data_IF_177969858394
#
_entry.id   IF_177969858394
#
_cell.length_a   1.000
_cell.length_b   1.000
_cell.length_c   1.000
_cell.angle_alpha   90.00
_cell.angle_beta   90.00
_cell.angle_gamma   90.00
#
_symmetry.space_group_name_H-M   'P 1'
#
loop_
_entity.id
_entity.type
_entity.pdbx_description
1 polymer ?
#
# COMPACT_ATOMS: atom_id res chain seq x y z
N UNK A 1 -7.98 0.20 -23.49
CA UNK A 1 -6.76 -0.10 -23.43
C UNK A 1 -6.73 -1.74 -23.24
N UNK A 2 -5.94 -2.54 -24.80
CA UNK A 2 -5.75 -3.44 -24.19
C UNK A 2 -4.44 -4.04 -23.44
N UNK A 3 -4.40 -4.77 -22.44
CA UNK A 3 -3.01 -4.49 -21.80
C UNK A 3 -2.56 -5.91 -22.47
N UNK A 4 -1.75 -5.22 -23.36
CA UNK A 4 -0.60 -6.44 -23.70
C UNK A 4 0.35 -7.10 -22.90
N UNK A 5 0.11 -7.61 -22.00
CA UNK A 5 0.98 -9.29 -21.81
C UNK A 5 1.31 -9.66 -22.97
N UNK A 6 2.87 -9.37 -23.29
CA UNK A 6 3.65 -10.29 -24.31
C UNK A 6 3.33 -11.36 -24.43
N UNK A 7 2.75 -12.34 -25.36
CA UNK A 7 2.59 -13.68 -25.60
C UNK A 7 3.96 -14.53 -24.45
N UNK A 8 4.20 -15.00 -23.58
CA UNK A 8 4.81 -15.50 -22.33
C UNK A 8 4.37 -16.67 -22.60
N UNK A 9 5.31 -17.35 -22.82
CA UNK A 9 4.56 -18.83 -22.34
C UNK A 9 4.36 -19.07 -20.58
N UNK A 10 3.29 -19.12 -20.44
CA UNK A 10 3.45 -19.43 -18.86
C UNK A 10 3.25 -21.28 -18.50
N UNK A 11 3.89 -21.57 -17.74
CA UNK A 11 3.45 -23.14 -17.81
C UNK A 11 2.14 -23.65 -16.51
N UNK A 12 1.39 -24.24 -17.15
CA UNK A 12 1.03 -24.39 -15.93
C UNK A 12 0.80 -24.48 -14.82
N UNK A 13 0.30 -24.10 -13.80
CA UNK A 13 0.71 -24.47 -12.19
C UNK A 13 1.19 -23.03 -11.65
N UNK A 14 1.67 -22.34 -12.43
CA UNK A 14 2.47 -21.01 -12.06
C UNK A 14 1.23 -19.83 -11.30
N UNK A 15 1.83 -20.21 -10.40
CA UNK A 15 1.16 -18.34 -9.19
C UNK A 15 1.36 -16.85 -10.01
N UNK A 16 0.92 -16.28 -10.56
CA UNK A 16 0.90 -15.43 -10.78
C UNK A 16 0.33 -13.84 -9.98
N UNK A 17 0.90 -12.90 -9.25
CA UNK A 17 0.52 -11.95 -8.36
C UNK A 17 0.75 -10.73 -8.85
N UNK A 18 0.22 -9.32 -8.60
CA UNK A 18 0.67 -8.18 -9.24
C UNK A 18 0.67 -7.60 -7.91
N UNK A 19 2.09 -6.78 -7.72
CA UNK A 19 2.66 -5.53 -6.37
C UNK A 19 1.74 -4.66 -6.62
N UNK A 20 0.43 -4.24 -5.90
CA UNK A 20 0.04 -3.28 -6.01
C UNK A 20 0.33 -1.76 -5.83
N UNK A 21 1.33 -2.10 -4.78
CA UNK A 21 2.46 -1.16 -4.44
C UNK A 21 3.22 -0.89 -5.22
N UNK A 22 4.16 -1.59 -6.09
CA UNK A 22 4.84 -1.43 -7.20
C UNK A 22 4.34 -0.51 -8.33
N UNK A 23 3.42 -0.53 -8.48
CA UNK A 23 2.40 -0.14 -9.72
C UNK A 23 1.93 1.54 -8.98
N UNK A 24 1.17 1.18 -7.95
CA UNK A 24 1.21 3.14 -7.65
C UNK A 24 2.02 3.57 -7.45
N UNK A 25 3.90 2.86 -6.95
CA UNK A 25 4.50 3.59 -6.76
C UNK A 25 5.24 4.04 -7.89
N UNK A 26 5.03 4.14 -9.08
CA UNK A 26 6.11 4.07 -10.07
C UNK A 26 5.58 5.39 -10.55
N UNK A 27 6.63 5.88 -10.63
CA UNK A 27 6.83 7.17 -11.19
C UNK A 27 5.84 7.53 -12.68
N UNK A 28 6.38 6.44 -13.28
CA UNK A 28 5.52 6.77 -14.99
C UNK A 28 4.23 6.70 -14.89
N UNK A 29 3.91 6.70 -13.79
CA UNK A 29 1.96 6.43 -13.62
C UNK A 29 1.69 7.36 -12.17
N UNK A 30 2.30 7.94 -11.73
CA UNK A 30 2.14 8.96 -10.19
C UNK A 30 3.71 9.75 -10.00
N UNK A 31 3.17 10.86 -10.52
CA UNK A 31 4.10 12.26 -9.98
C UNK A 31 4.38 12.22 -8.30
N UNK A 32 6.00 12.01 -8.29
CA UNK A 32 6.07 12.49 -7.07
C UNK A 32 5.03 10.88 -5.86
N UNK A 33 5.91 9.70 -6.08
CA UNK A 33 4.80 8.88 -5.62
C UNK A 33 4.40 8.59 -4.37
N UNK A 34 5.54 8.99 -3.70
CA UNK A 34 5.69 8.65 -2.16
C UNK A 34 5.48 9.70 -1.04
N UNK A 35 4.77 11.13 -2.25
CA UNK A 35 4.21 12.05 -1.39
C UNK A 35 3.21 11.91 -1.23
N UNK A 36 2.56 12.55 -0.03
CA UNK A 36 1.12 12.71 0.27
C UNK A 36 0.05 13.82 -0.52
N UNK A 37 -0.02 13.64 -1.59
CA UNK A 37 -0.90 14.46 -2.25
C UNK A 37 -2.35 14.34 -2.59
N UNK A 38 -3.40 14.79 -1.84
CA UNK A 38 -4.86 14.76 -2.26
C UNK A 38 -5.40 15.05 -3.26
N UNK A 39 -4.66 16.06 -3.20
CA UNK A 39 -5.32 17.45 -4.76
C UNK A 39 -4.91 16.73 -6.24
N UNK A 40 -4.24 15.78 -5.84
CA UNK A 40 -4.03 14.51 -7.19
C UNK A 40 -5.70 13.84 -7.57
N UNK A 41 -6.35 14.13 -6.80
CA UNK A 41 -7.49 13.39 -7.14
C UNK A 41 -8.75 14.77 -7.30
N UNK A 42 -8.52 15.96 -7.65
CA UNK A 42 -9.56 16.51 -6.93
C UNK A 42 -9.77 17.56 -8.77
N UNK A 43 -10.92 17.77 -9.36
CA UNK A 43 -11.20 18.00 -10.60
C UNK A 43 -10.52 19.33 -11.13
N UNK A 44 -10.27 20.35 -10.65
CA UNK A 44 -9.73 21.59 -11.26
C UNK A 44 -8.48 21.28 -11.29
N UNK A 45 -8.09 21.21 -12.34
CA UNK A 45 -6.87 20.92 -13.21
C UNK A 45 -5.76 21.66 -12.90
N UNK A 46 -5.99 22.79 -11.87
CA UNK A 46 -4.41 23.65 -11.94
C UNK A 46 -3.45 23.15 -11.26
N UNK A 47 -3.69 21.96 -10.40
CA UNK A 47 -3.18 22.02 -9.21
C UNK A 47 -2.45 20.12 -9.44
N UNK A 48 -3.00 19.30 -10.99
CA UNK A 48 -3.56 18.16 -10.88
C UNK A 48 -2.49 17.67 -11.75
N UNK A 49 -1.12 17.63 -11.18
CA UNK A 49 0.38 16.50 -11.25
C UNK A 49 -0.24 15.15 -12.32
N UNK A 50 0.20 14.92 -13.08
CA UNK A 50 -0.21 13.99 -14.25
C UNK A 50 -0.25 12.60 -13.20
N UNK A 51 -1.25 11.93 -13.26
CA UNK A 51 -1.14 10.65 -12.96
C UNK A 51 -2.16 9.59 -13.90
N UNK A 52 -1.94 8.60 -13.65
CA UNK A 52 -2.68 7.62 -14.87
C UNK A 52 -3.57 6.77 -14.04
N UNK A 53 -5.36 7.32 -14.26
CA UNK A 53 -6.06 6.80 -13.23
C UNK A 53 -6.66 5.58 -13.46
N UNK A 54 -6.25 4.58 -14.55
CA UNK A 54 -6.25 3.41 -14.95
C UNK A 54 -4.89 2.52 -14.10
N UNK A 55 -4.10 3.40 -14.11
CA UNK A 55 -2.93 2.64 -12.82
C UNK A 55 -3.40 2.79 -11.43
N UNK A 56 -4.52 3.06 -11.12
CA UNK A 56 -5.21 3.17 -9.41
C UNK A 56 -6.47 2.14 -9.29
N UNK A 57 -5.23 0.95 -8.78
CA UNK A 57 -6.32 -0.29 -8.75
C UNK A 57 -6.14 -0.81 -7.14
N UNK A 58 -6.55 0.26 -6.01
CA UNK A 58 -6.73 -0.79 -4.73
C UNK A 58 -7.33 -1.90 -4.61
N UNK A 59 -8.66 -1.61 -5.20
CA UNK A 59 -9.62 -2.86 -4.66
C UNK A 59 -8.97 -4.12 -6.33
N UNK A 60 -7.89 -3.98 -6.59
CA UNK A 60 -7.51 -5.12 -7.56
C UNK A 60 -8.69 -4.15 -8.93
N UNK A 61 -8.19 -5.46 -10.28
CA UNK A 61 -9.18 -5.70 -11.76
C UNK A 61 -9.08 -6.36 -12.38
N UNK A 62 -10.59 -6.89 -12.87
CA UNK A 62 -10.83 -7.89 -13.81
C UNK A 62 -11.89 -8.78 -12.55
N UNK A 63 -11.79 -10.12 -13.18
CA UNK A 63 -12.56 -11.37 -12.23
C UNK A 63 -12.42 -11.92 -11.07
N UNK A 64 -11.22 -10.90 -10.17
CA UNK A 64 -10.69 -10.85 -9.04
C UNK A 64 -11.15 -9.39 -8.34
N UNK A 65 -11.37 -8.83 -9.07
CA UNK A 65 -11.92 -7.36 -8.11
C UNK A 65 -12.22 -7.87 -6.82
N UNK A 66 -12.05 -6.58 -5.90
CA UNK A 66 -13.60 -6.82 -4.16
C UNK A 66 -14.31 -6.52 -4.66
N UNK A 67 -15.14 -7.60 -3.89
CA UNK A 67 -16.51 -7.90 -4.35
C UNK A 67 -17.33 -6.56 -3.09
N UNK A 68 -16.22 -6.65 -2.26
CA UNK A 68 -16.30 -5.45 -1.05
C UNK A 68 -16.54 -3.55 -1.29
N UNK A 69 -15.66 -3.50 -2.63
CA UNK A 69 -15.03 -1.98 -2.95
C UNK A 69 -16.37 -1.34 -2.55
N UNK A 70 -17.78 -1.34 -3.02
CA UNK A 70 -18.83 -0.60 -2.72
C UNK A 70 -19.25 -0.29 -1.34
N UNK A 71 -18.79 -1.32 -0.23
CA UNK A 71 -19.22 -1.55 0.88
C UNK A 71 -17.98 -0.47 1.71
N UNK A 72 -16.65 -1.18 1.45
CA UNK A 72 -15.79 -0.39 2.21
C UNK A 72 -15.35 1.23 2.03
N UNK A 73 -15.69 1.85 0.55
CA UNK A 73 -16.01 3.16 -0.01
C UNK A 73 -16.92 3.96 1.16
N UNK A 74 -18.28 3.59 1.12
CA UNK A 74 -19.34 3.64 1.72
C UNK A 74 -18.70 3.37 3.26
N UNK A 75 -18.31 2.66 4.14
CA UNK A 75 -17.51 2.49 5.49
C UNK A 75 -16.58 3.60 5.48
N UNK A 76 -15.72 3.45 5.63
CA UNK A 76 -14.56 4.30 5.20
C UNK A 76 -15.03 6.07 5.18
N UNK A 77 -15.80 6.45 4.15
CA UNK A 77 -16.10 7.51 4.32
C UNK A 77 -17.34 7.89 5.39
N UNK A 78 -17.73 6.99 5.47
CA UNK A 78 -19.08 7.84 6.64
C UNK A 78 -18.08 7.65 8.27
N UNK A 79 -17.38 6.32 8.07
CA UNK A 79 -16.31 6.71 9.33
C UNK A 79 -15.70 7.89 9.51
N UNK A 80 -15.13 8.31 8.24
CA UNK A 80 -13.97 9.63 8.37
C UNK A 80 -14.82 10.71 8.43
N UNK A 81 -16.19 11.10 7.74
CA UNK A 81 -17.34 12.38 7.87
C UNK A 81 -17.25 12.07 9.76
N UNK A 82 -17.75 10.81 10.68
CA UNK A 82 -18.05 11.13 12.01
C UNK A 82 -16.74 11.50 12.44
N UNK A 83 -15.86 10.88 12.27
CA UNK A 83 -14.33 11.47 13.22
C UNK A 83 -13.80 12.77 13.11
N UNK A 84 -14.32 13.51 11.87
CA UNK A 84 -14.06 14.88 11.59
C UNK A 84 -14.88 15.61 12.35
N UNK A 85 -16.85 15.03 12.11
CA UNK A 85 -17.54 15.84 12.93
C UNK A 85 -17.46 15.75 14.41
N UNK A 86 -17.24 14.37 14.82
CA UNK A 86 -16.72 14.33 16.59
C UNK A 86 -15.53 14.41 17.43
N UNK A 87 -14.36 14.85 16.65
CA UNK A 87 -13.68 14.65 17.37
C UNK A 87 -12.68 15.94 17.17
N UNK A 88 -11.35 16.52 17.95
CA UNK A 88 -10.57 17.18 17.42
C UNK A 88 -9.08 15.95 17.01
N UNK A 89 -8.61 16.74 16.58
CA UNK A 89 -7.05 15.95 16.14
C UNK A 89 -5.74 17.13 16.79
N UNK A 90 -5.39 16.54 17.62
CA UNK A 90 -3.67 17.06 17.50
C UNK A 90 -2.75 16.05 17.94
N UNK A 91 -1.12 16.88 17.35
CA UNK A 91 0.00 15.71 17.08
C UNK A 91 0.28 15.51 18.70
N UNK A 92 0.96 14.54 19.09
CA UNK A 92 1.11 13.45 20.02
C UNK A 92 2.97 14.69 19.76
N UNK A 93 3.55 15.62 20.57
CA UNK A 93 5.25 15.30 19.85
C UNK A 93 6.07 14.31 20.53
N UNK A 94 5.69 13.45 21.55
CA UNK A 94 6.61 12.88 21.65
C UNK A 94 6.47 11.38 20.64
N UNK A 95 5.90 11.22 19.73
CA UNK A 95 5.05 10.10 18.91
C UNK A 95 4.90 10.42 17.60
N UNK A 96 5.79 11.58 17.11
CA UNK A 96 5.64 12.28 15.50
C UNK A 96 5.92 11.70 14.35
N UNK A 97 7.53 11.02 14.63
CA UNK A 97 8.13 10.06 13.77
C UNK A 97 7.70 8.59 13.77
N UNK A 98 6.42 8.37 14.79
CA UNK A 98 6.10 6.60 14.92
C UNK A 98 5.47 6.15 13.11
N UNK A 99 6.25 5.61 13.25
CA UNK A 99 6.06 4.30 11.72
C UNK A 99 7.02 5.20 10.28
N UNK A 100 7.57 6.08 10.42
CA UNK A 100 8.17 6.70 9.55
C UNK A 100 9.31 5.89 9.35
N UNK A 101 10.14 5.82 8.27
CA UNK A 101 11.31 5.55 7.92
C UNK A 101 12.50 6.45 8.06
N UNK A 102 13.54 5.98 8.29
CA UNK A 102 14.99 6.74 8.49
C UNK A 102 15.91 6.93 7.70
N UNK A 103 16.55 8.13 7.16
CA UNK A 103 17.13 8.20 6.28
C UNK A 103 18.35 7.28 6.51
N UNK A 104 18.56 6.43 6.90
CA UNK A 104 20.23 5.75 7.52
C UNK A 104 19.61 4.41 7.25
N UNK A 105 18.42 4.09 7.56
CA UNK A 105 17.91 2.74 7.03
C UNK A 105 17.87 2.17 5.79
N UNK A 106 17.73 1.12 5.90
CA UNK A 106 18.01 0.27 4.07
C UNK A 106 16.90 0.59 3.46
N UNK A 107 17.20 0.66 1.66
CA UNK A 107 16.59 0.64 0.95
C UNK A 107 14.91 -0.08 1.68
N UNK A 108 13.53 1.00 1.00
CA UNK A 108 12.44 0.52 1.10
C UNK A 108 11.99 0.73 2.69
N UNK A 109 12.96 1.38 3.41
CA UNK A 109 12.81 1.64 4.96
C UNK A 109 13.27 3.37 4.91
N UNK A 110 14.40 3.57 4.26
CA UNK A 110 14.65 4.83 3.93
C UNK A 110 14.45 6.00 3.94
N UNK A 111 12.88 6.02 3.61
CA UNK A 111 11.88 7.17 3.50
C UNK A 111 11.33 7.89 4.64
N UNK A 112 11.45 9.14 5.59
CA UNK A 112 10.31 9.50 6.63
C UNK A 112 9.10 9.81 6.40
N UNK A 113 9.00 10.17 5.24
CA UNK A 113 7.31 10.41 4.86
C UNK A 113 6.47 9.00 4.13
N UNK A 114 7.20 8.24 4.76
CA UNK A 114 6.90 6.62 3.98
C UNK A 114 6.61 6.62 5.83
N UNK A 115 5.12 5.84 5.89
CA UNK A 115 4.46 4.73 6.71
C UNK A 115 5.25 3.34 6.64
N UNK A 116 6.02 2.68 7.46
CA UNK A 116 6.62 1.97 6.89
C UNK A 116 5.66 0.58 7.50
N UNK A 117 5.28 -0.39 6.23
CA UNK A 117 4.11 -1.83 6.50
C UNK A 117 4.82 -2.76 6.28
N UNK A 118 4.96 -3.73 7.00
CA UNK A 118 4.98 -5.61 7.35
C UNK A 118 4.15 -5.92 6.38
N UNK A 119 4.63 -5.80 4.76
CA UNK A 119 3.82 -6.69 3.76
C UNK A 119 3.72 -8.05 3.62
N UNK A 120 3.10 -9.22 3.77
CA UNK A 120 2.63 -10.63 3.81
C UNK A 120 2.01 -11.06 2.52
N UNK A 121 1.29 -10.03 1.83
CA UNK A 121 0.33 -10.07 1.03
C UNK A 121 0.85 -10.58 -0.01
N UNK A 122 2.24 -10.71 -0.65
CA UNK A 122 2.25 -11.12 -1.97
C UNK A 122 3.40 -12.25 -1.74
N UNK A 123 2.68 -13.75 -1.98
CA UNK A 123 3.35 -15.48 -2.16
C UNK A 123 4.30 -15.87 -1.13
N UNK A 124 3.73 -16.59 0.36
CA UNK A 124 4.43 -17.51 0.37
C UNK A 124 4.02 -18.48 -0.09
N UNK A 125 4.88 -18.91 -1.27
CA UNK A 125 4.92 -20.35 -1.74
C UNK A 125 5.45 -21.36 -0.40
N UNK A 126 4.35 -22.16 -0.12
CA UNK A 126 4.30 -23.52 1.23
C UNK A 126 4.98 -24.62 -0.64
N UNK A 127 6.45 -24.27 -0.53
CA UNK A 127 7.25 -25.26 -0.66
C UNK A 127 7.67 -26.24 0.37
N UNK A 128 7.47 -27.66 0.51
CA UNK A 128 7.86 -28.49 0.81
C UNK A 128 9.27 -28.06 1.38
N UNK A 129 10.12 -27.53 2.64
CA UNK A 129 11.55 -27.51 2.87
C UNK A 129 11.35 -26.11 3.65
N UNK A 130 11.41 -26.34 5.12
CA UNK A 130 12.12 -24.92 5.98
C UNK A 130 11.93 -23.85 5.87
N UNK A 131 11.50 -23.25 6.12
CA UNK A 131 11.71 -21.67 6.42
C UNK A 131 11.54 -21.56 7.82
N UNK A 132 12.40 -21.01 8.75
CA UNK A 132 12.57 -20.88 10.14
C UNK A 132 11.43 -20.16 10.27
N UNK A 133 10.92 -20.52 11.35
CA UNK A 133 9.95 -19.82 12.29
C UNK A 133 10.76 -19.32 12.95
N UNK A 134 11.02 -17.78 13.20
CA UNK A 134 11.62 -17.10 14.17
C UNK A 134 10.58 -17.32 15.13
N UNK A 135 11.66 -17.97 16.75
CA UNK A 135 10.73 -18.27 17.79
C UNK A 135 10.35 -16.84 18.50
N UNK A 136 9.15 -17.41 18.99
CA UNK A 136 8.64 -16.17 19.38
C UNK A 136 8.48 -15.76 20.71
N UNK A 137 9.85 -16.94 21.41
CA UNK A 137 10.33 -16.73 22.58
C UNK A 137 11.09 -15.28 23.22
N UNK A 138 11.49 -14.38 21.80
CA UNK A 138 12.81 -13.97 22.05
C UNK A 138 11.24 -12.40 22.47
N UNK A 139 10.50 -12.28 22.23
CA UNK A 139 9.73 -11.05 22.74
C UNK A 139 8.97 -11.10 24.00
N UNK A 140 9.67 -11.75 24.80
CA UNK A 140 9.23 -11.79 26.16
C UNK A 140 10.14 -11.90 27.36
N UNK A 141 11.38 -10.98 27.02
CA UNK A 141 12.41 -10.62 27.67
C UNK A 141 13.12 -9.09 27.60
N UNK A 142 12.20 -7.98 27.19
CA UNK A 142 12.18 -6.95 27.10
C UNK A 142 10.92 -6.40 28.35
N UNK A 143 10.36 -6.70 28.71
CA UNK A 143 9.41 -6.31 29.67
C UNK A 143 9.97 -6.72 30.99
N UNK A 144 10.31 -6.66 31.77
CA UNK A 144 11.02 -6.83 33.25
C UNK A 144 11.87 -5.82 33.88
#
# INVERSE_FOLDING_TARGET
MRNRCRPSLRPEGVNVGTGIFSIQHNERYFHNPFEFTPERWLADGKLSQAHEPDAYVPFSIGPRVCLGKGLAISEVSLAMAHICWTMDFAVVESMKDIGGGNKDDVYGTHRPGEFQLYDHITCTRWAHGSVQRKDLSLLRRSVG
#
